data_IF_823868138186
#
_entry.id   IF_823868138186
#
_cell.length_a   1.000
_cell.length_b   1.000
_cell.length_c   1.000
_cell.angle_alpha   90.00
_cell.angle_beta   90.00
_cell.angle_gamma   90.00
#
_symmetry.space_group_name_H-M   'P 1'
#
loop_
_entity.id
_entity.type
_entity.pdbx_description
1 polymer ?
#
# COMPACT_ATOMS: atom_id res chain seq x y z
N UNK A 1 -4.66 30.75 -9.77
CA UNK A 1 -3.81 30.82 -8.73
C UNK A 1 -2.48 31.59 -8.75
N UNK A 2 -2.25 32.98 -8.81
CA UNK A 2 -0.47 33.46 -9.49
C UNK A 2 0.11 32.86 -8.03
N UNK A 3 1.12 32.58 -8.59
CA UNK A 3 2.48 32.47 -8.13
C UNK A 3 3.28 33.28 -7.56
N UNK A 4 3.34 33.35 -6.34
CA UNK A 4 4.43 34.96 -5.79
C UNK A 4 5.97 34.95 -6.08
N UNK A 5 5.75 35.90 -6.49
CA UNK A 5 7.57 36.46 -7.55
C UNK A 5 8.74 36.14 -6.39
N UNK A 6 9.09 35.24 -5.47
CA UNK A 6 10.05 35.26 -4.73
C UNK A 6 10.89 33.84 -4.73
N UNK A 7 10.66 33.31 -5.70
CA UNK A 7 11.28 32.29 -6.31
C UNK A 7 12.22 32.27 -7.44
N UNK A 8 12.34 33.61 -8.11
CA UNK A 8 13.33 34.06 -9.54
C UNK A 8 14.80 33.85 -9.00
N UNK A 9 15.10 33.37 -7.64
CA UNK A 9 16.61 33.67 -6.66
C UNK A 9 16.91 32.00 -6.73
N UNK A 10 16.17 30.84 -7.58
CA UNK A 10 17.03 29.48 -8.07
C UNK A 10 18.22 29.70 -8.73
N UNK A 11 19.54 29.93 -8.28
CA UNK A 11 20.51 30.41 -8.71
C UNK A 11 20.73 28.67 -9.49
N UNK A 12 20.24 28.53 -10.50
CA UNK A 12 20.57 27.38 -11.55
C UNK A 12 21.86 27.42 -12.40
N UNK A 13 22.70 26.63 -12.40
CA UNK A 13 23.73 27.05 -13.21
C UNK A 13 23.72 26.64 -14.06
N UNK A 14 23.61 27.39 -15.19
CA UNK A 14 23.14 27.23 -16.79
C UNK A 14 24.47 27.06 -17.12
N UNK A 15 24.57 25.97 -18.02
CA UNK A 15 25.49 25.39 -19.22
C UNK A 15 25.82 26.02 -20.29
N UNK A 16 26.87 26.50 -20.05
CA UNK A 16 27.45 27.33 -21.54
C UNK A 16 27.67 26.87 -22.79
N UNK A 17 26.97 26.78 -23.46
CA UNK A 17 26.65 26.67 -24.99
C UNK A 17 27.90 27.43 -25.96
N UNK A 18 28.75 27.31 -26.68
CA UNK A 18 29.56 27.75 -27.76
C UNK A 18 29.07 27.53 -28.81
N UNK A 19 28.08 28.77 -29.04
CA UNK A 19 27.92 28.94 -30.44
C UNK A 19 28.87 28.64 -31.62
N UNK A 20 29.83 27.68 -32.35
CA UNK A 20 30.40 27.55 -33.32
C UNK A 20 29.65 27.96 -34.75
N UNK A 21 30.00 28.90 -35.25
CA UNK A 21 29.47 29.17 -36.91
C UNK A 21 30.79 29.11 -37.53
N UNK A 22 30.74 27.53 -38.07
CA UNK A 22 31.11 26.80 -39.36
C UNK A 22 32.76 27.35 -39.19
N UNK A 23 33.61 26.60 -39.06
CA UNK A 23 34.63 26.08 -39.75
C UNK A 23 35.94 25.50 -39.25
N UNK A 24 36.23 24.37 -40.06
CA UNK A 24 37.35 23.39 -40.29
C UNK A 24 38.13 22.82 -38.54
N UNK A 25 38.09 21.71 -38.43
CA UNK A 25 39.16 20.87 -38.14
C UNK A 25 40.19 20.95 -37.98
N UNK A 26 41.33 21.78 -38.22
CA UNK A 26 42.98 21.96 -37.50
C UNK A 26 43.14 22.81 -36.91
N UNK A 27 44.46 22.77 -36.01
CA UNK A 27 45.61 23.73 -35.41
C UNK A 27 44.94 24.61 -34.76
N UNK A 28 45.26 24.53 -33.37
CA UNK A 28 45.65 26.04 -32.71
C UNK A 28 44.96 26.18 -31.29
N UNK A 29 44.89 25.04 -30.39
CA UNK A 29 44.28 25.20 -28.96
C UNK A 29 44.95 26.19 -28.23
N UNK A 30 45.32 27.28 -28.59
CA UNK A 30 46.13 28.38 -27.69
C UNK A 30 46.24 29.92 -27.90
N UNK A 31 44.59 30.15 -28.06
CA UNK A 31 44.32 31.88 -28.50
C UNK A 31 42.42 32.15 -28.51
N UNK A 32 41.81 31.55 -27.38
CA UNK A 32 40.57 32.10 -27.64
C UNK A 32 40.52 32.65 -26.29
N UNK A 33 41.21 33.81 -25.92
CA UNK A 33 40.86 34.59 -24.82
C UNK A 33 40.84 36.28 -25.81
N UNK A 34 40.31 36.44 -26.29
CA UNK A 34 40.02 38.17 -26.02
C UNK A 34 39.03 38.00 -26.89
N UNK A 35 38.00 38.91 -26.50
CA UNK A 35 36.71 39.34 -27.03
C UNK A 35 35.47 38.94 -27.13
N UNK A 36 34.87 38.63 -25.78
CA UNK A 36 33.56 37.92 -25.74
C UNK A 36 33.25 39.74 -25.52
N UNK A 37 32.49 40.18 -26.78
CA UNK A 37 32.12 41.60 -26.53
C UNK A 37 30.51 41.50 -25.90
N UNK A 38 29.92 40.77 -25.71
CA UNK A 38 28.85 40.42 -24.78
C UNK A 38 28.18 39.03 -24.33
N UNK A 39 27.52 39.23 -23.09
CA UNK A 39 26.89 37.74 -22.93
C UNK A 39 25.77 38.49 -22.40
N UNK A 40 24.91 37.48 -22.78
CA UNK A 40 23.58 37.90 -22.51
C UNK A 40 22.66 36.23 -22.04
N UNK A 41 22.41 36.74 -20.80
CA UNK A 41 21.06 35.42 -20.52
C UNK A 41 19.78 35.29 -21.80
N UNK A 42 20.36 33.96 -22.30
CA UNK A 42 19.20 33.59 -23.07
C UNK A 42 18.14 33.83 -22.35
N UNK A 43 16.82 34.60 -22.19
CA UNK A 43 15.18 34.85 -22.05
C UNK A 43 15.14 32.99 -22.34
N UNK A 44 14.96 32.24 -20.70
CA UNK A 44 14.53 31.35 -20.53
C UNK A 44 13.32 30.35 -21.55
N UNK A 45 13.86 30.33 -22.34
CA UNK A 45 12.59 29.30 -22.90
C UNK A 45 12.00 28.67 -21.72
N UNK A 46 10.57 29.10 -21.97
CA UNK A 46 9.63 28.81 -20.66
C UNK A 46 9.91 27.24 -20.22
N UNK A 47 10.19 27.02 -19.05
CA UNK A 47 10.07 25.51 -18.07
C UNK A 47 9.10 24.52 -19.13
N UNK A 48 9.16 23.67 -19.81
CA UNK A 48 7.71 22.95 -20.31
C UNK A 48 7.17 22.31 -18.89
N UNK A 49 5.67 22.15 -18.94
CA UNK A 49 4.92 21.70 -18.56
C UNK A 49 4.93 20.72 -17.98
N UNK A 50 5.24 19.95 -18.79
CA UNK A 50 6.10 18.14 -18.78
C UNK A 50 7.42 18.19 -17.59
N UNK A 51 8.40 19.29 -17.75
CA UNK A 51 9.40 19.07 -17.15
C UNK A 51 8.98 19.57 -15.74
N UNK A 52 8.14 20.51 -15.33
CA UNK A 52 7.44 21.12 -14.19
C UNK A 52 6.82 20.10 -13.28
N UNK A 53 6.16 19.16 -13.92
CA UNK A 53 5.26 17.93 -13.35
C UNK A 53 5.99 16.67 -13.60
N UNK A 54 7.35 16.50 -13.97
CA UNK A 54 7.94 15.88 -14.01
C UNK A 54 9.23 16.19 -12.50
N UNK A 55 9.54 17.61 -12.66
CA UNK A 55 10.14 17.84 -11.16
C UNK A 55 9.05 17.21 -10.12
N UNK A 56 7.98 17.74 -9.79
CA UNK A 56 6.96 17.46 -8.73
C UNK A 56 6.81 16.59 -8.56
N UNK A 57 6.83 15.74 -9.48
CA UNK A 57 6.69 13.94 -9.67
C UNK A 57 7.45 13.13 -8.55
N UNK A 58 8.81 14.02 -8.92
CA UNK A 58 9.88 13.85 -8.09
C UNK A 58 10.29 13.77 -6.64
N UNK A 59 9.76 15.12 -6.22
CA UNK A 59 9.68 15.59 -5.33
C UNK A 59 8.77 14.90 -4.47
N UNK A 60 7.33 14.75 -5.03
CA UNK A 60 6.42 14.21 -4.47
C UNK A 60 7.01 12.85 -3.79
N UNK A 61 7.21 11.70 -5.01
CA UNK A 61 7.49 10.53 -4.77
C UNK A 61 8.80 10.69 -4.00
N UNK A 62 9.62 11.17 -3.53
CA UNK A 62 10.90 11.19 -2.49
C UNK A 62 10.13 11.52 -0.89
N UNK A 63 9.10 12.73 -0.73
CA UNK A 63 8.50 13.38 0.28
C UNK A 63 7.89 11.54 0.42
N UNK A 64 7.02 11.25 -0.60
CA UNK A 64 6.12 10.08 0.10
C UNK A 64 6.91 8.84 0.86
N UNK A 65 7.64 8.38 -0.34
CA UNK A 65 8.99 7.43 0.40
C UNK A 65 9.61 7.58 1.65
N UNK A 66 9.75 8.77 1.77
CA UNK A 66 10.61 9.53 3.16
C UNK A 66 9.86 8.99 4.64
N UNK A 67 8.49 9.79 3.92
CA UNK A 67 7.10 9.49 5.00
C UNK A 67 6.91 8.34 5.52
N UNK A 68 7.09 6.97 4.67
CA UNK A 68 6.53 5.97 4.68
C UNK A 68 7.94 5.16 5.58
N UNK A 69 8.95 5.69 5.38
CA UNK A 69 10.42 5.19 6.27
C UNK A 69 9.71 5.28 7.18
N UNK A 70 10.13 7.17 7.77
CA UNK A 70 9.66 7.54 9.12
C UNK A 70 8.77 6.50 9.75
N UNK A 71 7.21 6.16 8.83
CA UNK A 71 5.97 5.35 9.34
C UNK A 71 6.57 4.00 10.30
N UNK A 72 7.11 2.82 9.10
CA UNK A 72 7.61 1.99 9.01
C UNK A 72 8.86 2.00 10.41
N UNK A 73 9.48 3.01 10.50
CA UNK A 73 10.74 2.49 11.53
C UNK A 73 9.90 2.97 12.65
N UNK A 74 8.99 3.93 12.97
CA UNK A 74 8.82 3.89 14.07
C UNK A 74 7.75 2.56 14.73
N UNK A 75 6.58 2.26 13.43
CA UNK A 75 6.16 0.68 13.92
C UNK A 75 7.20 -0.47 13.68
N UNK A 76 7.85 -0.67 13.78
CA UNK A 76 9.41 -1.50 13.63
C UNK A 76 9.73 -1.96 14.79
N UNK A 77 10.43 -0.19 14.85
CA UNK A 77 11.23 -0.18 16.56
C UNK A 77 10.18 -0.38 17.60
N UNK A 78 9.02 0.10 17.97
CA UNK A 78 8.62 0.29 19.29
C UNK A 78 7.34 -0.50 19.24
N UNK A 79 6.26 -0.93 18.16
CA UNK A 79 5.47 -1.27 17.59
C UNK A 79 5.54 -2.98 18.57
N UNK A 80 5.26 -3.73 19.72
CA UNK A 80 5.10 -4.94 20.49
C UNK A 80 5.24 -6.03 20.06
N UNK A 81 4.42 -6.31 19.02
CA UNK A 81 3.69 -7.00 18.04
C UNK A 81 4.83 -7.35 17.20
N UNK A 82 5.67 -6.57 17.00
CA UNK A 82 6.72 -6.46 15.92
C UNK A 82 8.32 -7.08 17.19
N UNK A 83 8.67 -7.17 18.18
CA UNK A 83 9.29 -7.33 18.85
C UNK A 83 9.10 -8.84 19.49
N UNK A 84 7.86 -9.14 19.63
CA UNK A 84 6.93 -10.62 20.08
C UNK A 84 7.59 -11.56 18.81
N UNK A 85 7.28 -11.23 17.76
CA UNK A 85 7.61 -11.86 16.75
C UNK A 85 9.17 -11.77 15.89
N UNK A 86 10.00 -11.32 16.66
CA UNK A 86 11.20 -11.10 16.52
C UNK A 86 11.28 -10.15 14.62
N UNK A 87 10.81 -9.52 14.56
CA UNK A 87 10.79 -8.74 13.21
C UNK A 87 11.08 -6.89 13.92
N UNK A 88 11.42 -6.60 14.53
CA UNK A 88 11.41 -5.77 15.05
C UNK A 88 13.07 -4.89 15.07
N UNK A 89 13.37 -3.96 14.26
CA UNK A 89 14.28 -3.14 14.28
C UNK A 89 14.80 -1.82 15.15
N UNK A 90 16.34 -2.00 15.36
CA UNK A 90 16.78 -0.62 16.41
C UNK A 90 16.26 0.59 15.91
N UNK A 91 15.73 1.45 17.12
CA UNK A 91 15.34 2.70 16.77
C UNK A 91 16.62 3.38 16.24
N UNK A 92 16.29 4.67 15.36
CA UNK A 92 17.09 5.55 15.41
C UNK A 92 17.69 6.32 15.57
N UNK A 93 19.22 6.07 15.89
CA UNK A 93 19.69 6.78 16.59
C UNK A 93 19.70 8.79 16.34
N UNK A 94 19.15 8.83 15.60
CA UNK A 94 18.33 10.32 15.19
C UNK A 94 17.18 10.46 14.28
N UNK A 95 16.88 11.89 14.45
CA UNK A 95 15.71 12.93 13.99
C UNK A 95 15.65 12.15 12.74
N UNK A 96 15.38 11.59 12.00
CA UNK A 96 15.93 10.74 10.62
C UNK A 96 16.06 9.59 10.45
N UNK A 97 14.63 8.62 9.97
CA UNK A 97 14.46 7.60 9.75
C UNK A 97 14.91 6.86 8.51
N UNK A 98 16.56 6.34 8.07
CA UNK A 98 16.84 5.80 6.73
C UNK A 98 15.69 5.01 6.42
N UNK A 99 15.98 4.91 4.52
CA UNK A 99 14.98 4.17 4.00
C UNK A 99 15.17 2.53 4.80
N UNK A 100 16.20 2.01 5.98
CA UNK A 100 16.35 0.66 5.79
C UNK A 100 15.16 -0.07 6.29
N UNK A 101 14.25 1.24 7.03
CA UNK A 101 12.86 0.36 7.73
C UNK A 101 12.01 -0.01 6.50
N UNK A 102 12.02 0.59 5.15
CA UNK A 102 11.28 -0.13 3.59
C UNK A 102 12.23 -1.09 3.30
N UNK A 103 13.55 -1.73 3.36
CA UNK A 103 14.43 -2.81 3.27
C UNK A 103 13.64 -3.87 4.08
N UNK A 104 13.48 -3.45 4.96
CA UNK A 104 13.42 -4.03 6.36
C UNK A 104 11.74 -4.50 5.99
N UNK A 105 10.66 -3.90 5.45
CA UNK A 105 9.31 -3.98 4.84
C UNK A 105 9.35 -5.33 3.75
N UNK A 106 10.57 -5.20 2.91
CA UNK A 106 10.53 -5.71 2.03
C UNK A 106 11.13 -7.23 2.34
N UNK A 107 11.94 -7.09 3.58
CA UNK A 107 13.23 -8.64 4.19
C UNK A 107 11.71 -9.37 4.36
N UNK A 108 10.88 -8.78 5.61
CA UNK A 108 9.65 -9.03 6.16
C UNK A 108 8.47 -10.01 5.03
N UNK A 109 8.41 -9.10 4.36
CA UNK A 109 7.36 -9.43 3.18
C UNK A 109 7.66 -10.85 2.33
N UNK A 110 9.35 -10.84 1.60
CA UNK A 110 10.16 -12.07 1.04
C UNK A 110 9.99 -13.33 2.00
N UNK A 111 10.16 -13.05 3.32
CA UNK A 111 10.14 -14.55 4.55
C UNK A 111 9.03 -14.76 4.58
N UNK A 112 8.01 -14.32 4.57
CA UNK A 112 6.49 -15.00 4.61
C UNK A 112 6.09 -15.46 2.89
N UNK A 113 6.32 -15.14 2.32
CA UNK A 113 6.00 -15.59 0.95
C UNK A 113 7.23 -16.45 0.57
N UNK A 114 8.23 -16.94 1.31
CA UNK A 114 9.22 -18.11 1.05
C UNK A 114 8.72 -19.38 1.94
N UNK A 115 7.95 -18.85 2.95
CA UNK A 115 7.01 -19.89 3.92
C UNK A 115 6.26 -20.22 3.33
N UNK A 116 4.97 -19.31 2.79
CA UNK A 116 3.87 -19.98 2.24
C UNK A 116 3.80 -20.71 0.68
N UNK A 117 5.51 -20.11 0.15
CA UNK A 117 5.84 -21.07 -1.14
C UNK A 117 6.28 -22.76 -0.89
N UNK A 118 6.94 -22.87 0.01
CA UNK A 118 7.73 -23.95 0.39
C UNK A 118 6.27 -24.65 0.88
N UNK A 119 5.61 -24.22 1.50
CA UNK A 119 4.15 -24.78 2.13
C UNK A 119 3.36 -25.37 1.25
N UNK A 120 3.01 -24.76 -0.28
CA UNK A 120 2.04 -24.75 -1.07
C UNK A 120 3.01 -25.63 -2.30
N UNK A 121 4.00 -25.94 -2.51
CA UNK A 121 4.69 -26.19 -3.55
C UNK A 121 4.88 -28.18 -3.14
N UNK A 122 4.17 -28.41 -4.35
CA UNK A 122 4.44 -27.91 -5.81
C UNK A 122 3.22 -27.50 -6.34
N UNK A 123 2.79 -26.48 -6.83
CA UNK A 123 1.36 -26.04 -7.36
C UNK A 123 0.69 -27.20 -8.34
N UNK A 124 -0.54 -27.45 -8.33
CA UNK A 124 -1.45 -28.39 -9.18
C UNK A 124 -1.73 -27.42 -10.76
N UNK A 125 -1.96 -27.67 -11.94
CA UNK A 125 -2.68 -27.18 -12.74
C UNK A 125 -3.47 -25.72 -12.14
N UNK A 126 -4.47 -26.19 -12.16
CA UNK A 126 -6.03 -25.28 -11.24
C UNK A 126 -5.43 -24.31 -10.50
N UNK A 127 -4.48 -24.64 -9.48
CA UNK A 127 -4.08 -23.58 -8.70
C UNK A 127 -2.99 -22.61 -9.21
N UNK A 128 -2.59 -23.09 -10.10
CA UNK A 128 -1.57 -22.17 -10.68
C UNK A 128 -2.64 -21.07 -11.84
N UNK A 129 -3.73 -21.54 -12.30
CA UNK A 129 -4.78 -21.01 -13.05
C UNK A 129 -5.31 -20.27 -12.06
N UNK A 130 -5.48 -20.47 -10.81
CA UNK A 130 -6.22 -19.45 -9.78
C UNK A 130 -5.15 -18.34 -9.65
N UNK A 131 -4.07 -18.89 -9.19
CA UNK A 131 -2.82 -17.71 -8.72
C UNK A 131 -2.91 -16.82 -10.02
N UNK A 132 -2.57 -17.28 -11.34
CA UNK A 132 -2.64 -16.78 -12.26
C UNK A 132 -3.54 -14.97 -12.25
N UNK A 133 -5.34 -15.70 -12.02
CA UNK A 133 -6.11 -14.93 -12.01
C UNK A 133 -5.98 -13.44 -11.06
N UNK A 134 -5.77 -14.28 -9.88
CA UNK A 134 -5.16 -13.06 -8.64
C UNK A 134 -3.88 -12.18 -9.09
N UNK A 135 -3.27 -13.01 -9.43
CA UNK A 135 -2.19 -11.89 -9.96
C UNK A 135 -2.71 -10.97 -10.51
N UNK A 136 -3.18 -10.87 -11.85
CA UNK A 136 -3.26 -9.97 -13.13
C UNK A 136 -4.92 -9.24 -12.46
N UNK A 137 -5.43 -9.50 -12.13
CA UNK A 137 -6.80 -8.85 -11.56
C UNK A 137 -7.22 -7.78 -10.87
N UNK A 138 -7.68 -6.56 -10.90
CA UNK A 138 -7.74 -5.15 -10.58
C UNK A 138 -7.63 -5.37 -9.13
N UNK A 139 -7.38 -4.04 -8.59
CA UNK A 139 -7.16 -3.81 -6.91
C UNK A 139 -8.35 -2.61 -6.87
N UNK A 140 -9.62 -2.26 -6.04
CA UNK A 140 -10.16 -1.62 -5.76
C UNK A 140 -9.60 -1.21 -4.47
N UNK A 141 -9.35 -0.14 -3.90
CA UNK A 141 -9.04 0.25 -2.46
C UNK A 141 -10.22 1.13 -2.00
N UNK A 142 -10.99 0.46 -0.92
CA UNK A 142 -11.98 0.88 0.17
C UNK A 142 -11.35 1.82 1.08
N UNK A 143 -11.47 3.00 1.73
CA UNK A 143 -11.68 3.57 2.55
C UNK A 143 -13.35 3.86 3.47
N UNK A 144 -13.27 3.67 4.34
CA UNK A 144 -14.75 3.72 5.07
C UNK A 144 -14.41 5.23 6.12
N UNK A 145 -15.60 6.12 5.97
CA UNK A 145 -15.65 7.69 7.20
C UNK A 145 -16.86 7.88 7.55
N UNK A 146 -16.83 8.20 8.52
CA UNK A 146 -17.77 9.08 9.20
C UNK A 146 -17.95 10.60 8.51
N UNK A 147 -16.53 10.98 8.27
CA UNK A 147 -16.38 12.50 7.84
C UNK A 147 -16.85 12.46 6.01
N UNK A 148 -17.71 13.85 5.52
CA UNK A 148 -17.88 13.83 4.28
C UNK A 148 -15.99 14.29 3.98
N UNK A 149 -16.05 14.25 2.35
CA UNK A 149 -15.18 14.32 1.58
C UNK A 149 -15.52 15.87 1.60
N UNK A 150 -14.53 16.92 1.86
CA UNK A 150 -14.35 18.00 1.56
C UNK A 150 -13.94 18.54 -0.02
N UNK A 151 -14.74 18.95 -0.90
CA UNK A 151 -14.54 18.71 -2.14
C UNK A 151 -13.52 18.05 -3.23
N UNK A 152 -14.35 16.91 -2.68
CA UNK A 152 -13.92 15.56 -3.26
C UNK A 152 -12.73 15.19 -2.69
N UNK A 153 -12.00 15.85 -1.46
CA UNK A 153 -10.84 15.56 -0.69
C UNK A 153 -10.66 15.06 0.60
N UNK A 154 -10.25 14.20 1.34
CA UNK A 154 -10.36 13.17 2.58
C UNK A 154 -9.08 13.76 3.20
N UNK A 155 -9.09 15.12 4.01
CA UNK A 155 -8.22 15.58 5.00
C UNK A 155 -8.02 14.68 6.53
N UNK A 156 -7.45 14.27 5.83
CA UNK A 156 -6.55 13.27 7.10
C UNK A 156 -5.87 13.77 7.97
N UNK A 157 -5.63 14.13 9.01
CA UNK A 157 -4.16 14.70 9.68
C UNK A 157 -3.80 13.69 10.91
N UNK A 158 -2.46 13.45 10.56
CA UNK A 158 -1.97 12.41 11.74
C UNK A 158 -2.16 12.29 13.13
N UNK A 159 -2.44 11.62 14.10
CA UNK A 159 -2.55 11.27 14.76
C UNK A 159 -1.94 12.60 15.84
N UNK A 160 -0.06 12.51 15.88
CA UNK A 160 0.69 13.53 16.46
C UNK A 160 0.25 15.49 16.35
N UNK A 161 -0.42 15.17 14.96
CA UNK A 161 -1.38 16.75 14.70
C UNK A 161 -2.39 16.73 15.49
N UNK A 162 -3.32 15.84 15.56
CA UNK A 162 -4.55 16.07 16.16
C UNK A 162 -3.84 16.23 17.36
N UNK A 163 -3.62 15.22 18.06
CA UNK A 163 -2.74 15.80 19.74
C UNK A 163 -1.95 16.90 19.91
N UNK A 164 -1.13 17.48 19.23
CA UNK A 164 -0.81 18.78 18.81
C UNK A 164 -1.51 20.43 19.20
N UNK A 165 -2.36 19.57 18.23
CA UNK A 165 -3.63 20.57 18.34
C UNK A 165 -4.96 20.44 19.46
N UNK A 166 -4.75 20.09 20.37
CA UNK A 166 -5.76 19.46 21.65
C UNK A 166 -6.95 19.02 20.77
N UNK A 167 -7.46 18.71 19.50
CA UNK A 167 -8.41 17.86 18.83
C UNK A 167 -9.02 16.96 19.55
N UNK A 168 -10.07 17.06 20.47
CA UNK A 168 -10.83 16.27 20.80
C UNK A 168 -11.39 15.17 20.13
N UNK A 169 -11.19 14.01 19.70
CA UNK A 169 -11.41 12.84 19.15
C UNK A 169 -11.79 11.67 20.03
N UNK A 170 -13.55 11.34 19.62
CA UNK A 170 -13.56 10.35 19.96
C UNK A 170 -13.16 8.81 19.78
N UNK A 171 -13.56 7.89 21.26
CA UNK A 171 -12.42 6.68 21.58
C UNK A 171 -12.31 5.52 20.73
N UNK A 172 -12.49 5.70 19.46
CA UNK A 172 -12.46 5.03 18.22
C UNK A 172 -11.00 4.61 18.00
N UNK A 173 -9.56 4.82 18.35
CA UNK A 173 -8.25 4.43 18.63
C UNK A 173 -8.17 3.52 19.92
N UNK A 174 -8.23 2.18 19.83
CA UNK A 174 -7.96 1.54 20.92
C UNK A 174 -6.51 1.51 21.09
N UNK A 175 -6.21 1.61 22.49
CA UNK A 175 -4.90 2.02 23.55
C UNK A 175 -4.34 0.95 23.26
N UNK A 176 -4.72 -0.29 22.41
CA UNK A 176 -3.88 -1.59 22.19
C UNK A 176 -3.34 -1.14 20.56
N UNK A 177 -3.79 -1.26 20.07
CA UNK A 177 -3.19 -0.66 18.63
C UNK A 177 -2.25 0.46 18.78
N UNK A 178 -2.29 1.47 20.03
CA UNK A 178 -1.19 2.62 20.28
C UNK A 178 0.26 1.70 20.72
N UNK A 179 -0.17 0.96 21.10
CA UNK A 179 1.14 -0.20 21.66
C UNK A 179 1.75 -1.01 20.74
N UNK A 180 0.71 -1.62 20.10
CA UNK A 180 0.58 -2.69 18.92
C UNK A 180 1.83 -2.59 17.74
N UNK A 181 1.22 -1.63 17.29
CA UNK A 181 1.60 -0.92 15.90
C UNK A 181 2.57 0.21 16.25
N UNK A 182 2.08 0.97 17.24
CA UNK A 182 3.18 2.02 17.94
C UNK A 182 3.17 3.27 16.53
N UNK A 183 1.94 2.98 15.70
CA UNK A 183 1.68 4.08 14.22
C UNK A 183 0.40 4.16 14.11
N UNK A 184 -0.08 5.28 14.55
CA UNK A 184 -1.32 5.51 14.05
C UNK A 184 -1.55 6.10 12.89
N UNK A 185 -0.43 6.96 12.04
CA UNK A 185 -0.50 7.43 10.95
C UNK A 185 -1.21 6.31 9.88
N UNK A 186 -0.92 5.58 10.05
CA UNK A 186 -1.71 4.61 8.98
C UNK A 186 -3.26 5.18 8.32
N UNK A 187 -3.62 4.89 7.18
CA UNK A 187 -4.90 4.86 6.06
C UNK A 187 -5.29 3.06 5.84
N UNK A 188 -6.65 2.96 6.67
CA UNK A 188 -6.44 1.66 6.32
C UNK A 188 -7.60 1.65 5.68
N UNK A 189 -7.27 0.20 5.04
CA UNK A 189 -8.16 0.15 3.94
C UNK A 189 -8.77 -1.36 3.97
N UNK A 190 -10.16 -1.24 3.26
CA UNK A 190 -10.68 -2.75 2.20
C UNK A 190 -10.24 -2.86 0.94
N UNK A 191 -9.78 -4.55 0.42
CA UNK A 191 -9.02 -4.54 -0.52
C UNK A 191 -10.23 -5.10 -1.41
N UNK A 192 -10.41 -5.00 -2.31
CA UNK A 192 -11.44 -5.58 -3.50
C UNK A 192 -10.74 -6.16 -4.94
N UNK A 193 -10.56 -7.29 -5.46
CA UNK A 193 -9.79 -7.78 -5.97
C UNK A 193 -9.96 -8.06 -7.18
N UNK A 194 -11.31 -7.40 -7.82
CA UNK A 194 -12.27 -7.83 -9.09
C UNK A 194 -12.58 -6.50 -9.85
N UNK A 195 -12.52 -6.41 -11.11
CA UNK A 195 -12.46 -5.34 -12.19
C UNK A 195 -13.92 -5.43 -12.22
N UNK A 196 -14.56 -5.44 -11.22
CA UNK A 196 -15.87 -5.01 -11.19
C UNK A 196 -16.60 -3.41 -11.36
N UNK A 197 -16.63 -2.97 -12.62
CA UNK A 197 -16.62 -1.66 -12.63
C UNK A 197 -17.99 -0.75 -12.06
N UNK A 198 -18.03 -1.10 -11.51
CA UNK A 198 -19.38 -0.56 -10.23
C UNK A 198 -18.68 1.00 -9.46
N UNK A 199 -19.69 1.67 -9.90
CA UNK A 199 -18.98 3.53 -8.67
C UNK A 199 -19.37 2.71 -7.39
N UNK A 200 -19.85 1.41 -6.55
CA UNK A 200 -20.23 1.23 -5.58
C UNK A 200 -19.09 -0.05 -5.00
N UNK A 201 -18.80 -0.03 -4.13
CA UNK A 201 -17.92 -1.27 -3.45
C UNK A 201 -18.58 -2.16 -3.28
N UNK A 202 -18.39 -3.64 -3.46
CA UNK A 202 -18.81 -4.67 -3.58
C UNK A 202 -19.01 -4.75 -1.81
N UNK A 203 -17.82 -4.63 -1.24
CA UNK A 203 -18.10 -4.81 0.19
C UNK A 203 -18.66 -3.24 0.46
N UNK A 204 -19.32 -3.48 1.66
CA UNK A 204 -19.33 -2.43 2.44
C UNK A 204 -19.27 -2.52 4.30
N UNK A 205 -18.47 -3.95 4.36
CA UNK A 205 -18.75 -4.30 6.14
C UNK A 205 -16.92 -5.11 5.91
N UNK A 206 -16.46 -4.54 7.08
CA UNK A 206 -15.07 -5.38 7.49
C UNK A 206 -15.33 -5.87 9.44
N UNK A 207 -15.04 -6.65 9.76
CA UNK A 207 -14.84 -7.66 10.60
C UNK A 207 -14.36 -6.60 11.94
N UNK A 208 -14.63 -5.95 13.39
CA UNK A 208 -13.67 -5.82 14.07
C UNK A 208 -13.99 -4.32 14.20
N UNK A 209 -14.10 -2.96 13.08
CA UNK A 209 -14.33 -1.93 14.13
C UNK A 209 -15.25 -1.10 12.52
N UNK A 210 -16.56 -0.27 13.34
CA UNK A 210 -17.01 0.85 11.92
C UNK A 210 -16.40 1.49 11.20
N UNK A 211 -15.59 0.92 10.14
CA UNK A 211 -15.53 1.56 9.15
C UNK A 211 -16.80 2.72 8.57
N UNK A 212 -16.70 3.94 8.94
CA UNK A 212 -17.91 4.78 9.32
C UNK A 212 -18.44 4.79 7.95
N UNK A 213 -19.97 5.07 7.89
CA UNK A 213 -21.16 4.86 7.50
C UNK A 213 -20.99 5.34 5.78
N UNK A 214 -19.82 6.31 5.44
CA UNK A 214 -19.42 6.41 4.32
C UNK A 214 -18.15 5.92 3.43
N UNK A 215 -18.74 4.87 2.56
CA UNK A 215 -17.63 4.08 2.10
C UNK A 215 -17.05 4.94 0.75
N UNK A 216 -16.00 4.73 0.35
CA UNK A 216 -15.29 5.48 -0.64
C UNK A 216 -13.88 4.76 -1.47
N UNK A 217 -14.42 4.58 -3.06
CA UNK A 217 -13.53 3.82 -3.66
C UNK A 217 -12.22 5.28 -4.10
N UNK A 218 -10.55 4.44 -4.03
CA UNK A 218 -9.77 5.36 -4.19
C UNK A 218 -9.21 4.80 -5.31
N UNK A 219 -9.04 5.13 -6.19
CA UNK A 219 -7.86 5.47 -7.86
C UNK A 219 -6.53 5.74 -7.13
N UNK A 220 -5.66 5.58 -6.22
CA UNK A 220 -4.75 5.57 -6.34
C UNK A 220 -3.26 4.82 -5.88
N UNK A 221 -2.64 4.67 -6.66
CA UNK A 221 -1.44 3.86 -6.14
C UNK A 221 -0.46 3.99 -5.37
N UNK A 222 -0.30 3.72 -4.04
CA UNK A 222 0.37 4.21 -3.13
C UNK A 222 1.53 2.69 -2.68
N UNK A 223 3.07 3.04 -3.56
CA UNK A 223 3.75 2.40 -3.89
C UNK A 223 4.68 1.68 -2.79
N UNK A 224 4.20 1.89 -1.18
CA UNK A 224 4.81 2.37 0.28
C UNK A 224 3.62 1.55 1.11
N UNK A 225 2.77 1.11 0.62
CA UNK A 225 1.76 0.39 1.81
C UNK A 225 2.28 -1.01 2.12
N UNK A 226 1.55 -1.93 2.77
CA UNK A 226 1.88 -2.87 3.18
C UNK A 226 0.39 -3.23 3.21
N UNK A 227 -0.01 -5.21 3.20
CA UNK A 227 -1.52 -5.50 3.35
C UNK A 227 -1.04 -6.57 4.46
N UNK A 228 -1.96 -6.55 5.36
CA UNK A 228 -2.27 -8.07 6.15
C UNK A 228 -3.70 -8.95 5.60
N UNK A 229 -3.42 -10.14 5.78
CA UNK A 229 -4.95 -11.37 5.15
C UNK A 229 -5.65 -10.85 5.83
N UNK A 230 -5.87 -10.60 7.35
CA UNK A 230 -7.26 -10.51 7.85
C UNK A 230 -6.73 -8.87 8.92
N UNK A 231 -7.22 -8.58 9.91
CA UNK A 231 -6.61 -7.54 10.90
C UNK A 231 -5.38 -7.85 11.40
N UNK A 232 -5.48 -6.59 11.14
CA UNK A 232 -3.39 -6.69 11.25
C UNK A 232 -2.86 -7.00 12.81
N UNK A 233 -3.84 -7.09 13.84
CA UNK A 233 -3.70 -7.91 15.30
C UNK A 233 -4.58 -9.32 15.35
N UNK A 234 -4.79 -9.98 13.69
CA UNK A 234 -5.91 -11.37 14.23
C UNK A 234 -5.35 -11.74 13.12
N UNK A 235 -4.57 -13.44 13.30
CA UNK A 235 -4.22 -14.23 12.42
C UNK A 235 -5.39 -15.22 12.17
N UNK A 236 -6.23 -15.01 12.94
CA UNK A 236 -7.47 -15.92 12.54
C UNK A 236 -8.65 -15.60 11.59
N UNK A 237 -8.83 -16.52 10.62
CA UNK A 237 -10.03 -15.98 9.70
C UNK A 237 -11.20 -15.58 10.66
N UNK A 238 -12.35 -13.91 10.27
CA UNK A 238 -13.13 -14.12 11.12
C UNK A 238 -14.30 -15.30 10.83
N UNK A 239 -15.22 -15.38 12.06
CA UNK A 239 -16.19 -16.25 11.76
C UNK A 239 -17.36 -15.51 10.88
N UNK A 240 -17.60 -16.55 10.36
CA UNK A 240 -18.60 -16.21 8.98
C UNK A 240 -19.75 -15.34 9.19
N UNK A 241 -20.61 -15.19 10.34
CA UNK A 241 -21.37 -14.19 11.11
C UNK A 241 -20.65 -12.68 10.73
N UNK A 242 -19.36 -12.38 10.82
CA UNK A 242 -18.95 -10.84 10.34
C UNK A 242 -19.01 -10.91 9.21
N UNK A 243 -19.10 -11.91 8.11
CA UNK A 243 -18.98 -11.79 6.25
C UNK A 243 -20.16 -10.93 5.76
N UNK A 244 -20.02 -10.03 4.63
CA UNK A 244 -21.18 -9.26 4.15
C UNK A 244 -22.02 -10.20 3.33
N UNK A 245 -21.17 -11.35 2.59
CA UNK A 245 -21.78 -11.99 1.70
C UNK A 245 -21.97 -13.46 2.12
N UNK A 246 -22.05 -13.66 3.87
CA UNK A 246 -22.41 -15.04 4.35
C UNK A 246 -23.42 -15.89 3.73
N UNK A 247 -24.72 -15.38 3.28
CA UNK A 247 -25.07 -16.01 2.44
C UNK A 247 -25.20 -16.75 1.56
N UNK A 248 -24.55 -16.90 0.77
CA UNK A 248 -23.89 -17.48 -0.07
C UNK A 248 -22.98 -18.61 0.22
N UNK A 249 -22.30 -18.21 1.12
CA UNK A 249 -21.31 -19.63 1.74
C UNK A 249 -22.73 -20.61 1.99
N UNK A 250 -23.10 -20.27 3.21
CA UNK A 250 -23.86 -20.77 3.94
C UNK A 250 -25.21 -21.47 3.11
N UNK A 251 -25.47 -20.97 1.96
CA UNK A 251 -26.21 -22.24 1.21
C UNK A 251 -26.04 -22.73 0.06
N UNK A 252 -24.78 -22.97 -0.06
CA UNK A 252 -24.16 -23.58 -1.23
C UNK A 252 -22.94 -24.76 -0.93
N UNK A 253 -22.00 -24.26 0.32
CA UNK A 253 -21.10 -24.57 0.96
C UNK A 253 -20.81 -24.90 2.39
N UNK A 254 -21.40 -26.08 3.06
CA UNK A 254 -21.56 -26.66 4.52
C UNK A 254 -20.97 -26.40 5.51
N UNK A 255 -19.73 -26.96 4.83
CA UNK A 255 -18.01 -27.57 5.51
C UNK A 255 -17.41 -26.26 5.55
N UNK A 256 -17.52 -25.52 4.85
CA UNK A 256 -16.42 -24.67 4.86
C UNK A 256 -17.05 -23.02 5.40
N UNK A 257 -18.28 -22.95 5.89
CA UNK A 257 -18.53 -22.64 7.15
C UNK A 257 -17.88 -22.69 8.31
N UNK A 258 -17.78 -23.96 8.86
CA UNK A 258 -17.22 -24.47 9.66
C UNK A 258 -15.43 -24.49 9.68
N UNK A 259 -15.15 -24.06 8.51
CA UNK A 259 -13.87 -23.93 8.72
C UNK A 259 -13.21 -22.25 8.90
N UNK A 260 -13.61 -21.67 8.88
CA UNK A 260 -13.22 -20.28 9.16
C UNK A 260 -13.22 -20.12 10.62
N UNK A 261 -12.08 -19.19 10.92
CA UNK A 261 -11.33 -19.28 12.31
C UNK A 261 -10.22 -19.79 12.32
N UNK A 262 -9.98 -20.80 11.24
CA UNK A 262 -8.56 -20.72 10.88
C UNK A 262 -7.30 -20.15 11.05
N UNK A 263 -6.16 -20.46 11.61
CA UNK A 263 -5.64 -19.36 11.54
C UNK A 263 -4.49 -19.13 10.22
N UNK A 264 -4.42 -18.23 9.40
CA UNK A 264 -3.78 -17.95 8.16
C UNK A 264 -2.41 -18.54 8.27
N UNK A 265 -1.30 -18.28 9.23
CA UNK A 265 -0.12 -18.27 9.03
C UNK A 265 0.44 -19.00 10.26
N UNK A 266 1.48 -19.32 10.26
CA UNK A 266 2.55 -19.89 11.42
C UNK A 266 1.75 -20.60 12.53
N UNK A 267 2.13 -21.32 13.69
CA UNK A 267 1.91 -21.81 14.53
C UNK A 267 1.86 -20.51 15.82
N UNK A 268 2.50 -19.50 15.76
CA UNK A 268 2.88 -18.40 16.73
C UNK A 268 1.62 -17.71 17.65
N UNK A 269 0.54 -18.20 17.13
CA UNK A 269 -0.60 -17.51 17.48
C UNK A 269 -1.16 -16.57 16.93
N UNK A 270 -2.27 -15.68 17.88
CA UNK A 270 -3.16 -15.01 16.97
C UNK A 270 -2.29 -13.77 16.58
N UNK A 271 -1.35 -13.37 16.97
CA UNK A 271 -0.79 -11.98 16.56
C UNK A 271 0.49 -12.30 15.76
N UNK A 272 0.68 -13.28 14.79
CA UNK A 272 1.67 -13.74 13.86
C UNK A 272 0.80 -13.60 12.30
N UNK A 273 0.51 -12.49 12.45
CA UNK A 273 -0.01 -11.61 10.90
C UNK A 273 1.10 -12.02 9.93
N UNK A 274 1.03 -12.17 8.75
CA UNK A 274 1.82 -12.34 7.78
C UNK A 274 1.50 -11.00 6.73
N UNK A 275 2.99 -10.10 6.68
CA UNK A 275 2.60 -8.84 6.02
C UNK A 275 3.14 -9.13 4.47
N UNK A 276 2.78 -8.49 3.62
CA UNK A 276 3.00 -8.20 2.48
C UNK A 276 3.40 -6.43 2.04
N UNK A 277 4.22 -6.22 1.71
CA UNK A 277 4.75 -5.13 0.49
C UNK A 277 3.79 -4.79 -0.58
N UNK A 278 3.72 -3.80 -1.06
CA UNK A 278 2.82 -3.39 -2.56
C UNK A 278 2.88 -4.46 -3.85
N UNK A 279 4.09 -5.04 -3.54
CA UNK A 279 4.90 -5.95 -4.85
C UNK A 279 4.32 -7.52 -4.67
N UNK A 280 4.35 -7.83 -3.63
CA UNK A 280 3.97 -9.26 -3.28
C UNK A 280 2.99 -9.44 -2.53
N UNK A 281 1.84 -8.65 -2.28
CA UNK A 281 0.68 -8.77 -1.62
C UNK A 281 -0.04 -9.57 -2.92
N UNK A 282 -0.40 -9.54 -3.61
CA UNK A 282 -1.00 -10.53 -4.73
C UNK A 282 -0.87 -11.55 -4.88
N UNK A 283 0.47 -12.00 -4.83
CA UNK A 283 1.31 -13.39 -4.63
C UNK A 283 0.78 -13.65 -3.34
N UNK A 284 1.10 -13.14 -1.93
CA UNK A 284 1.01 -13.57 -1.07
C UNK A 284 -0.73 -14.08 -0.29
N UNK A 285 -1.56 -13.29 -1.37
CA UNK A 285 -2.98 -13.43 -1.35
C UNK A 285 -3.55 -14.98 -2.20
N UNK A 286 -2.62 -15.31 -3.06
CA UNK A 286 -3.22 -16.21 -3.75
C UNK A 286 -2.63 -17.21 -3.46
N UNK A 287 -1.14 -17.69 -2.50
CA UNK A 287 -0.90 -18.53 -2.59
C UNK A 287 -1.36 -18.64 -0.57
N UNK A 288 -2.05 -18.50 0.06
CA UNK A 288 -2.61 -18.54 1.19
C UNK A 288 -3.64 -18.71 0.75
N UNK A 289 -4.85 -18.59 -0.18
CA UNK A 289 -6.01 -18.84 -0.53
C UNK A 289 -5.69 -20.04 -1.02
N UNK A 290 -4.71 -20.57 -2.25
CA UNK A 290 -4.83 -21.91 -2.26
C UNK A 290 -4.40 -23.02 -0.99
N UNK A 291 -3.79 -22.27 0.00
CA UNK A 291 -3.06 -22.82 1.25
C UNK A 291 -4.84 -23.41 2.16
N UNK A 292 -5.44 -22.57 2.21
CA UNK A 292 -6.62 -22.68 2.60
C UNK A 292 -7.38 -23.49 2.03
N UNK A 293 -7.94 -23.57 0.59
CA UNK A 293 -8.74 -24.50 -0.39
C UNK A 293 -8.01 -25.87 -0.41
N UNK A 294 -6.63 -26.18 -0.18
CA UNK A 294 -5.96 -27.49 0.14
C UNK A 294 -6.43 -27.97 1.49
N UNK A 295 -6.61 -27.39 2.49
CA UNK A 295 -7.08 -27.93 3.60
C UNK A 295 -8.53 -27.82 3.56
N UNK A 296 -9.61 -27.24 2.95
CA UNK A 296 -10.59 -27.58 3.27
C UNK A 296 -10.81 -28.99 2.64
N UNK A 297 -12.57 -29.54 3.59
CA UNK A 297 -13.10 -30.58 3.34
C UNK A 297 -14.09 -30.66 2.57
N UNK A 298 -14.69 -29.07 2.38
CA UNK A 298 -15.57 -29.23 1.36
C UNK A 298 -15.16 -29.81 0.16
N UNK A 299 -15.59 -30.59 -0.70
CA UNK A 299 -15.84 -30.71 -2.15
C UNK A 299 -16.44 -30.00 -2.71
N UNK A 300 -17.21 -29.36 -2.84
CA UNK A 300 -17.92 -28.51 -3.44
C UNK A 300 -17.28 -27.16 -3.48
N UNK A 301 -16.93 -26.69 -2.05
CA UNK A 301 -16.11 -25.18 -2.18
C UNK A 301 -15.01 -25.49 -2.76
N UNK A 302 -14.10 -26.54 -2.98
CA UNK A 302 -12.93 -26.53 -3.78
C UNK A 302 -12.98 -26.28 -5.18
N UNK A 303 -13.69 -27.40 -5.55
CA UNK A 303 -14.62 -27.64 -7.11
C UNK A 303 -14.75 -25.97 -7.42
N UNK A 304 -15.26 -25.42 -7.16
CA UNK A 304 -15.86 -23.97 -7.05
C UNK A 304 -14.53 -22.88 -7.06
N UNK A 305 -13.92 -23.03 -6.60
CA UNK A 305 -12.72 -21.98 -6.69
C UNK A 305 -12.04 -22.21 -7.45
N UNK A 306 -11.60 -23.74 -7.89
CA UNK A 306 -10.48 -24.70 -8.75
C UNK A 306 -11.49 -24.37 -9.99
N UNK A 307 -12.88 -23.62 -10.48
CA UNK A 307 -13.13 -22.97 -11.90
C UNK A 307 -12.66 -22.38 -12.82
N UNK A 308 -12.14 -22.53 -13.70
CA UNK A 308 -11.25 -22.02 -14.27
C UNK A 308 -12.06 -20.81 -15.01
N UNK A 309 -13.39 -20.94 -15.41
CA UNK A 309 -14.39 -19.45 -15.54
C UNK A 309 -15.09 -18.87 -14.29
N UNK A 310 -13.90 -18.98 -13.35
CA UNK A 310 -14.75 -18.09 -12.01
C UNK A 310 -14.77 -16.61 -12.30
N UNK A 311 -15.99 -16.26 -12.01
CA UNK A 311 -16.37 -14.74 -12.38
C UNK A 311 -15.69 -13.60 -11.35
N UNK A 312 -15.49 -12.57 -11.75
CA UNK A 312 -15.01 -12.01 -11.03
C UNK A 312 -15.42 -11.03 -9.08
N UNK A 313 -16.92 -11.62 -9.44
CA UNK A 313 -17.62 -11.17 -8.51
C UNK A 313 -17.64 -12.17 -7.41
N UNK A 314 -17.48 -13.47 -7.65
CA UNK A 314 -17.49 -14.93 -7.31
C UNK A 314 -16.03 -14.93 -6.87
N UNK A 315 -14.93 -14.96 -7.19
CA UNK A 315 -13.96 -14.59 -6.83
C UNK A 315 -12.92 -13.62 -5.44
N UNK A 316 -13.69 -12.15 -5.37
CA UNK A 316 -14.12 -11.22 -4.87
C UNK A 316 -14.41 -11.84 -3.45
N UNK A 317 -15.68 -12.39 -3.91
CA UNK A 317 -16.99 -12.96 -2.33
C UNK A 317 -15.62 -14.30 -1.70
N UNK A 318 -14.74 -15.17 -2.47
CA UNK A 318 -14.03 -16.01 -2.06
C UNK A 318 -13.03 -15.34 -1.53
N UNK A 319 -12.38 -14.52 -1.45
CA UNK A 319 -11.35 -13.97 -0.76
C UNK A 319 -11.81 -13.05 0.30
N UNK A 320 -12.74 -12.50 0.23
CA UNK A 320 -13.08 -11.36 1.57
C UNK A 320 -13.79 -12.58 2.48
N UNK A 321 -14.65 -13.10 2.28
CA UNK A 321 -14.88 -14.90 2.60
C UNK A 321 -13.61 -15.37 3.40
N UNK A 322 -12.75 -15.46 3.15
CA UNK A 322 -11.01 -16.34 3.59
C UNK A 322 -10.89 -15.26 4.87
N UNK A 323 -10.48 -14.03 4.22
CA UNK A 323 -9.64 -13.09 4.45
C UNK A 323 -9.87 -11.84 4.98
N UNK A 324 -10.95 -10.92 4.40
CA UNK A 324 -11.48 -9.92 4.93
C UNK A 324 -9.74 -8.65 4.80
N UNK A 325 -9.29 -8.75 3.35
CA UNK A 325 -8.11 -7.82 3.36
C UNK A 325 -8.50 -6.52 4.06
N UNK A 326 -6.72 -6.26 4.76
CA UNK A 326 -6.69 -4.55 4.95
C UNK A 326 -5.13 -4.62 4.60
N UNK A 327 -5.21 -3.31 4.12
CA UNK A 327 -3.90 -2.43 3.25
C UNK A 327 -3.85 -1.47 4.24
N UNK A 328 -2.76 -0.69 4.59
CA UNK A 328 -2.40 0.17 5.10
C UNK A 328 -1.42 1.51 4.44
N UNK A 329 -1.84 2.85 4.11
CA UNK A 329 -0.66 3.14 3.95
C UNK A 329 -0.48 4.54 4.58
N UNK A 330 0.54 5.35 4.57
CA UNK A 330 1.03 6.48 5.86
C UNK A 330 -0.35 7.56 5.11
N UNK A 331 -0.43 8.16 6.34
CA UNK A 331 -1.36 9.48 6.03
C UNK A 331 -0.06 10.38 5.80
N UNK A 332 -0.52 11.14 4.41
CA UNK A 332 0.47 12.48 3.80
C UNK A 332 0.08 13.69 4.62
N UNK A 333 0.01 14.42 4.73
CA UNK A 333 -0.12 15.82 4.71
C UNK A 333 -0.39 16.45 3.80
N UNK A 334 -2.27 17.14 3.85
CA UNK A 334 -2.41 18.01 2.53
C UNK A 334 -2.04 16.89 1.41
N UNK A 335 -2.89 16.23 1.22
CA UNK A 335 -3.73 15.75 -0.83
C UNK A 335 -4.33 16.75 -1.01
N UNK A 336 -3.09 17.89 -2.14
CA UNK A 336 -3.61 18.89 -2.73
C UNK A 336 -4.92 18.64 -3.63
#
# INVERSE_FOLDING_TARGET
>A
MKIPEAVNHINVQNNVDLVDGKTNPNKATKALQKNILRVTNSSSSGISEKHLDHCANTVKNFLRKSIAAQSYSKMFSQGTSFKSLNLSIEAPSGARSSFRSLEHLDKVSRHYISEIIQKVHPLSSDERHLLSIIINSNFNFRHQSNSNLSNNILNIKSFDKIQSENIQTHKNTYSEDIKEISNHDFVFFGVEISNHQEKLPLNKTHHTVDFGANAYIIDHDSPYGYMTLTDHFDNAIPPVFYHEHQSFFLDNFKEVVDEVSRYVHGNQGKTDVPIFNTKDMRLGIGLHLIDFIRKSKDQGFREFCYNKNIDPVSLDRIINFVFQLGVSYTKNAKYR
#
